data_IF_761033291445
#
_entry.id   IF_761033291445
#
_cell.length_a   1.000
_cell.length_b   1.000
_cell.length_c   1.000
_cell.angle_alpha   90.00
_cell.angle_beta   90.00
_cell.angle_gamma   90.00
#
_symmetry.space_group_name_H-M   'P 1'
#
loop_
_entity.id
_entity.type
_entity.pdbx_description
1 polymer ?
#
# COMPACT_ATOMS: atom_id res chain seq x y z
N UNK A 1 3.26 16.87 -0.26
CA UNK A 1 2.59 16.03 -0.63
C UNK A 1 2.39 15.13 0.29
N UNK A 2 1.07 14.40 0.95
CA UNK A 2 0.92 13.11 2.10
C UNK A 2 0.67 11.64 1.27
N UNK A 3 1.58 10.96 1.20
CA UNK A 3 1.82 9.83 1.03
C UNK A 3 0.09 8.68 1.19
N UNK A 4 -0.54 9.56 2.51
CA UNK A 4 -1.92 9.02 2.99
C UNK A 4 -3.02 9.06 1.82
N UNK A 5 -2.77 9.79 0.78
CA UNK A 5 -3.66 9.80 -0.55
C UNK A 5 -3.47 8.08 -1.35
N UNK A 6 -2.70 7.40 -1.59
CA UNK A 6 -2.65 6.26 -1.44
C UNK A 6 -3.21 4.97 -0.84
N UNK A 7 -4.03 5.32 0.05
CA UNK A 7 -4.45 4.24 0.90
C UNK A 7 -5.68 4.23 0.12
N UNK A 8 -6.12 2.65 -0.29
CA UNK A 8 -7.63 2.34 -0.97
C UNK A 8 -7.19 2.12 -2.29
N UNK A 9 -5.94 2.78 -2.70
CA UNK A 9 -5.59 2.51 -4.58
C UNK A 9 -5.16 0.97 -4.11
N UNK A 10 -5.47 0.29 -5.67
CA UNK A 10 -4.07 -0.52 -6.19
C UNK A 10 -2.50 -0.57 -5.88
N UNK A 11 -1.91 -1.78 -5.50
CA UNK A 11 -0.89 -1.35 -5.48
C UNK A 11 -0.28 -0.86 -6.28
N UNK A 12 -0.65 -1.03 -7.58
CA UNK A 12 -0.38 -0.97 -8.87
C UNK A 12 -0.43 1.09 -9.22
N UNK A 13 -1.49 1.74 -8.61
CA UNK A 13 -2.00 2.71 -9.06
C UNK A 13 -0.79 3.54 -7.61
N UNK A 14 -0.92 3.29 -6.55
CA UNK A 14 0.02 2.94 -5.42
C UNK A 14 1.30 3.11 -5.57
N UNK A 15 2.20 2.64 -6.13
CA UNK A 15 3.32 2.57 -6.66
C UNK A 15 3.49 3.80 -7.33
N UNK A 16 2.73 3.49 -8.68
CA UNK A 16 2.99 4.70 -9.34
C UNK A 16 3.14 6.23 -9.06
N UNK A 17 1.87 6.64 -7.82
CA UNK A 17 1.79 7.78 -7.12
C UNK A 17 3.46 8.28 -6.55
N UNK A 18 4.01 7.11 -5.63
CA UNK A 18 5.03 7.09 -4.70
C UNK A 18 6.20 7.29 -5.38
N UNK A 19 6.12 6.20 -6.73
CA UNK A 19 7.30 6.59 -7.92
C UNK A 19 7.74 8.37 -8.09
N UNK A 20 6.39 8.92 -8.35
CA UNK A 20 6.50 9.96 -8.67
C UNK A 20 7.62 11.08 -7.68
N UNK A 21 7.08 10.79 -6.32
CA UNK A 21 7.55 11.31 -5.29
C UNK A 21 8.89 10.98 -4.45
N UNK A 22 9.75 9.79 -4.90
CA UNK A 22 9.91 8.90 -4.00
C UNK A 22 11.28 8.28 -4.46
N UNK A 23 12.24 9.20 -5.19
CA UNK A 23 13.48 9.09 -5.52
C UNK A 23 14.49 9.18 -4.11
N UNK A 24 14.14 9.72 -3.24
CA UNK A 24 14.54 9.58 -1.73
C UNK A 24 14.14 8.88 -0.47
N UNK A 25 13.45 7.52 -1.20
CA UNK A 25 12.67 6.41 -0.41
C UNK A 25 12.77 4.88 -0.85
N UNK A 26 13.42 3.99 0.06
CA UNK A 26 13.29 2.42 0.05
C UNK A 26 11.37 2.22 0.26
N UNK A 27 11.03 1.52 -1.03
CA UNK A 27 9.69 1.28 -0.74
C UNK A 27 9.82 -0.10 -0.22
N UNK A 28 9.15 -0.43 1.12
CA UNK A 28 8.90 -1.93 2.03
C UNK A 28 7.77 -2.11 1.99
N UNK A 29 6.86 -3.08 1.04
CA UNK A 29 5.88 -3.64 0.97
C UNK A 29 5.74 -5.02 1.65
N UNK A 30 5.00 -4.79 2.83
CA UNK A 30 4.25 -6.06 3.62
C UNK A 30 2.88 -6.52 3.12
N UNK A 31 2.75 -7.52 2.36
CA UNK A 31 1.47 -8.07 2.45
C UNK A 31 0.87 -9.09 3.55
N UNK A 32 -0.30 -8.33 3.95
CA UNK A 32 -1.42 -9.69 4.75
C UNK A 32 -2.12 -9.69 4.40
N UNK A 33 -2.53 -11.11 4.20
CA UNK A 33 -4.03 -11.98 4.25
C UNK A 33 -4.73 -11.66 5.23
N UNK A 34 -6.07 -10.61 5.15
CA UNK A 34 -6.94 -10.43 5.83
C UNK A 34 -7.67 -11.08 7.13
N UNK A 35 -7.69 -10.17 8.06
CA UNK A 35 -7.93 -10.43 9.26
C UNK A 35 -9.36 -10.36 9.62
N UNK A 36 -10.28 -10.40 8.23
CA UNK A 36 -11.55 -10.48 8.06
C UNK A 36 -12.23 -11.57 7.47
N UNK A 37 -12.21 -12.70 7.47
CA UNK A 37 -13.02 -13.91 6.82
C UNK A 37 -14.47 -13.41 6.45
N UNK A 38 -14.97 -12.56 6.68
CA UNK A 38 -16.36 -11.79 6.58
C UNK A 38 -16.57 -11.15 5.43
N UNK A 39 -15.39 -10.49 4.57
CA UNK A 39 -15.17 -10.16 2.75
C UNK A 39 -14.75 -11.44 2.53
N UNK A 40 -16.09 -11.57 1.42
CA UNK A 40 -15.39 -13.09 0.67
C UNK A 40 -15.44 -12.62 -0.67
N UNK A 41 -15.38 -11.15 -0.89
CA UNK A 41 -15.14 -10.52 -2.57
C UNK A 41 -13.73 -10.82 -2.54
N UNK A 42 -13.34 -11.98 -3.44
CA UNK A 42 -11.62 -12.07 -3.92
C UNK A 42 -11.23 -11.00 -4.55
N UNK A 43 -10.64 -10.06 -4.16
CA UNK A 43 -10.19 -8.98 -4.28
C UNK A 43 -9.22 -9.42 -5.49
N UNK A 44 -9.55 -9.20 -6.64
CA UNK A 44 -8.28 -9.79 -7.66
C UNK A 44 -6.83 -9.04 -7.59
N UNK A 45 -6.85 -8.14 -6.75
CA UNK A 45 -6.23 -7.01 -6.91
C UNK A 45 -5.40 -6.60 -5.03
N UNK A 46 -4.14 -6.88 -4.83
CA UNK A 46 -3.73 -5.97 -3.69
C UNK A 46 -3.75 -4.49 -3.47
N UNK A 47 -4.63 -4.15 -2.38
CA UNK A 47 -4.96 -2.84 -2.25
C UNK A 47 -4.15 -2.30 -0.93
N UNK A 48 -3.71 -1.02 -1.20
CA UNK A 48 -3.22 -0.57 0.13
C UNK A 48 -3.88 -0.05 1.16
N UNK A 49 -3.59 -0.49 2.76
CA UNK A 49 -4.55 -0.56 3.71
C UNK A 49 -3.70 0.74 4.61
N UNK A 50 -2.23 0.77 4.34
CA UNK A 50 -1.78 1.30 5.15
C UNK A 50 -0.44 2.16 4.72
N UNK A 51 0.05 3.70 4.65
CA UNK A 51 0.89 3.40 4.51
C UNK A 51 1.94 4.19 5.82
N UNK A 52 3.10 4.02 6.48
CA UNK A 52 3.73 4.49 7.01
C UNK A 52 5.50 4.95 6.59
N UNK A 53 5.87 5.62 7.05
CA UNK A 53 7.00 6.65 6.69
C UNK A 53 8.02 6.93 7.85
N UNK A 54 9.18 6.06 7.16
CA UNK A 54 10.03 5.70 8.99
C UNK A 54 11.30 6.21 7.88
N UNK A 55 11.95 7.51 8.41
CA UNK A 55 13.59 7.80 7.83
C UNK A 55 13.42 7.64 6.16
N UNK A 56 14.33 6.70 5.81
CA UNK A 56 14.35 6.62 4.24
C UNK A 56 13.72 5.26 3.94
N UNK A 57 12.58 4.69 5.23
CA UNK A 57 11.74 3.89 4.60
C UNK A 57 10.29 4.04 3.97
N UNK A 58 10.06 3.76 3.40
CA UNK A 58 8.13 3.87 2.88
C UNK A 58 7.61 2.41 3.13
N UNK A 59 6.57 2.31 4.46
CA UNK A 59 6.53 0.70 4.28
C UNK A 59 4.90 0.81 3.86
N UNK A 60 4.53 0.19 2.87
CA UNK A 60 3.18 -0.21 2.43
C UNK A 60 2.80 -1.61 3.35
N UNK A 61 1.33 -1.35 4.15
CA UNK A 61 0.67 -2.62 3.90
C UNK A 61 -0.53 -2.53 2.86
N UNK A 62 -0.16 -3.87 2.75
CA UNK A 62 -1.07 -4.16 1.41
C UNK A 62 -1.97 -5.60 1.74
N UNK A 63 -3.32 -5.53 1.52
CA UNK A 63 -4.22 -6.77 1.05
C UNK A 63 -4.90 -7.21 0.65
N UNK A 64 -4.88 -8.14 0.31
CA UNK A 64 -6.66 -8.97 -0.06
C UNK A 64 -8.04 -9.19 0.63
N UNK A 65 -8.66 -8.53 0.25
CA UNK A 65 -10.05 -8.78 0.83
C UNK A 65 -10.55 -9.79 -0.28
#
# INVERSE_FOLDING_TARGET
MEFCSAVGLTLKEGIEIISQHSDKFILNIKKTNGLNKKFNEKLDEPRILKITKNKKYLNLLVGYF
#
